data_IF_382082734648
#
_entry.id   IF_382082734648
#
_cell.length_a   1.000
_cell.length_b   1.000
_cell.length_c   1.000
_cell.angle_alpha   90.00
_cell.angle_beta   90.00
_cell.angle_gamma   90.00
#
_symmetry.space_group_name_H-M   'P 1'
#
loop_
_entity.id
_entity.type
_entity.pdbx_description
1 polymer ?
#
# COMPACT_ATOMS: atom_id res chain seq x y z
N UNK A 1 8.92 -8.69 11.79
CA UNK A 1 9.54 -10.07 11.15
C UNK A 1 10.82 -9.51 10.92
N UNK A 2 11.16 -8.74 10.70
CA UNK A 2 12.30 -8.57 10.19
C UNK A 2 13.35 -7.59 10.63
N UNK A 3 13.03 -6.86 11.97
CA UNK A 3 13.86 -5.84 13.15
C UNK A 3 13.64 -4.73 12.43
N UNK A 4 12.87 -4.37 11.05
CA UNK A 4 12.95 -3.14 10.76
C UNK A 4 12.12 -2.56 11.93
N UNK A 5 12.89 -1.24 12.45
CA UNK A 5 12.37 -0.15 13.17
C UNK A 5 11.77 0.99 12.21
N UNK A 6 10.63 1.72 12.61
CA UNK A 6 10.17 3.07 11.32
C UNK A 6 9.80 3.69 12.60
N UNK A 7 10.51 4.40 12.94
CA UNK A 7 10.43 5.40 14.19
C UNK A 7 11.46 6.33 13.70
N UNK A 8 12.13 6.75 12.42
CA UNK A 8 13.33 8.13 12.17
C UNK A 8 12.15 9.11 11.80
N UNK A 9 11.94 10.38 12.27
CA UNK A 9 11.24 11.37 11.57
C UNK A 9 12.00 11.52 10.19
N UNK A 10 11.52 11.64 9.27
CA UNK A 10 12.23 12.11 7.95
C UNK A 10 11.25 12.31 6.79
N UNK A 11 11.03 13.06 5.63
CA UNK A 11 9.99 12.69 4.53
C UNK A 11 8.89 13.16 5.00
N UNK A 12 8.75 13.85 6.07
CA UNK A 12 7.28 14.37 6.37
C UNK A 12 6.75 12.79 6.98
N UNK A 13 7.02 11.98 7.27
CA UNK A 13 7.15 10.42 7.73
C UNK A 13 7.92 9.83 8.74
N UNK A 14 7.66 8.73 8.88
CA UNK A 14 8.32 7.84 9.92
C UNK A 14 9.02 6.95 8.80
N UNK A 15 10.13 6.59 9.01
CA UNK A 15 11.34 5.52 8.40
C UNK A 15 11.89 4.56 8.62
N UNK A 16 11.66 3.70 8.20
CA UNK A 16 13.29 2.52 8.86
C UNK A 16 13.74 2.16 7.68
N UNK A 17 15.05 1.73 7.87
CA UNK A 17 15.64 0.88 6.89
C UNK A 17 16.17 -0.55 7.15
N UNK A 18 16.20 -1.36 6.51
CA UNK A 18 16.90 -2.66 6.96
C UNK A 18 16.68 -2.93 5.81
N UNK A 19 17.05 -4.81 5.86
CA UNK A 19 17.17 -5.89 4.92
C UNK A 19 15.72 -6.58 4.89
N UNK A 20 15.05 -7.15 3.49
CA UNK A 20 14.16 -8.13 3.51
C UNK A 20 14.58 -8.86 2.62
N UNK A 21 15.04 -10.07 2.88
CA UNK A 21 16.00 -11.09 2.16
C UNK A 21 17.22 -10.61 1.56
N UNK A 22 17.38 -10.47 0.30
CA UNK A 22 18.77 -9.90 -0.16
C UNK A 22 18.81 -8.66 -0.44
N UNK A 23 17.50 -7.77 -0.49
CA UNK A 23 17.10 -6.46 -0.72
C UNK A 23 16.93 -5.32 0.16
N UNK A 24 17.73 -4.12 0.17
CA UNK A 24 17.78 -2.94 1.28
C UNK A 24 16.15 -2.62 1.21
N UNK A 25 15.37 -2.15 1.73
CA UNK A 25 14.56 -1.53 1.95
C UNK A 25 14.36 -0.34 2.65
N UNK A 26 13.61 0.85 2.42
CA UNK A 26 12.98 1.53 3.59
C UNK A 26 11.43 1.27 3.28
N UNK A 27 11.46 1.54 4.50
CA UNK A 27 9.58 1.56 5.02
C UNK A 27 9.43 3.02 5.55
N UNK A 28 8.32 3.45 4.30
CA UNK A 28 7.69 5.04 4.76
C UNK A 28 6.50 4.69 5.11
N UNK A 29 6.19 5.56 6.59
CA UNK A 29 4.99 5.74 6.89
C UNK A 29 4.74 7.26 6.65
N UNK A 30 3.81 7.61 5.93
CA UNK A 30 3.88 9.09 6.05
C UNK A 30 3.07 9.23 7.02
N UNK A 31 3.56 10.90 7.51
CA UNK A 31 2.63 11.66 8.87
C UNK A 31 1.77 12.81 8.17
N UNK A 32 2.28 13.00 6.52
CA UNK A 32 0.77 13.91 6.44
C UNK A 32 -0.53 13.71 6.40
N UNK A 33 -1.61 14.42 6.28
CA UNK A 33 -3.21 14.48 6.05
C UNK A 33 -2.75 13.20 4.87
N UNK A 34 -4.48 12.21 4.52
CA UNK A 34 -4.14 11.52 3.50
C UNK A 34 -4.19 11.96 1.72
N UNK A 35 -5.03 13.39 2.21
CA UNK A 35 -4.54 13.73 0.66
C UNK A 35 -3.36 14.56 0.20
N UNK A 36 -2.33 14.35 0.84
CA UNK A 36 -0.75 15.21 1.05
C UNK A 36 -0.16 13.98 1.02
N UNK A 37 -0.43 12.12 1.31
CA UNK A 37 0.39 11.14 1.09
C UNK A 37 2.00 10.81 -0.50
N UNK A 38 1.54 11.73 -1.21
CA UNK A 38 2.40 11.94 -2.02
C UNK A 38 3.81 12.92 -1.81
N UNK A 39 3.80 13.67 -1.26
CA UNK A 39 4.66 14.89 -0.73
C UNK A 39 5.90 14.33 0.06
N UNK A 40 5.51 13.43 0.48
CA UNK A 40 6.31 12.49 1.54
C UNK A 40 6.76 11.14 0.88
N UNK A 41 6.02 10.90 -0.13
CA UNK A 41 6.79 9.51 -1.03
C UNK A 41 7.65 10.66 -2.27
N UNK A 42 7.11 11.73 -3.02
CA UNK A 42 8.22 12.05 -3.63
C UNK A 42 9.66 12.50 -3.22
N UNK A 43 9.36 12.90 -1.73
CA UNK A 43 10.73 13.67 -1.07
C UNK A 43 11.68 12.19 -0.75
N UNK A 44 11.42 11.12 -0.57
CA UNK A 44 11.87 10.20 -0.86
C UNK A 44 12.57 9.50 -1.69
N UNK A 45 11.32 9.35 -2.84
CA UNK A 45 12.11 9.09 -3.94
C UNK A 45 12.82 10.01 -5.01
N UNK A 46 13.02 11.25 -4.41
CA UNK A 46 13.85 12.31 -5.09
C UNK A 46 15.16 12.43 -4.19
N UNK A 47 15.18 11.69 -2.92
CA UNK A 47 16.44 12.00 -2.01
C UNK A 47 17.40 10.48 -2.18
N UNK A 48 16.56 9.36 -2.84
CA UNK A 48 17.24 8.12 -3.32
C UNK A 48 17.35 7.81 -4.63
N UNK A 49 16.44 8.75 -5.59
CA UNK A 49 16.62 8.31 -6.82
C UNK A 49 16.14 7.05 -7.51
N UNK A 50 14.96 6.99 -6.66
CA UNK A 50 14.31 5.68 -6.74
C UNK A 50 14.17 5.54 -8.24
N UNK A 51 13.46 4.69 -9.21
CA UNK A 51 12.94 4.43 -10.45
C UNK A 51 11.41 3.93 -9.85
N UNK A 52 10.42 4.80 -9.71
CA UNK A 52 9.10 4.31 -9.34
C UNK A 52 8.75 3.30 -10.13
N UNK A 53 8.77 2.69 -11.45
CA UNK A 53 7.99 1.79 -11.79
C UNK A 53 8.74 0.45 -11.46
N UNK A 54 9.56 -0.01 -10.94
CA UNK A 54 10.27 -0.87 -10.06
C UNK A 54 10.87 -1.01 -8.69
N UNK A 55 11.38 -0.13 -8.14
CA UNK A 55 11.19 0.29 -6.96
C UNK A 55 10.45 0.76 -5.97
N UNK A 56 9.44 0.91 -5.91
CA UNK A 56 8.11 1.83 -5.39
C UNK A 56 7.38 1.00 -5.46
N UNK A 57 6.58 0.18 -3.68
CA UNK A 57 5.46 -0.56 -3.50
C UNK A 57 4.48 0.47 -2.59
N UNK A 58 3.26 1.00 -3.13
CA UNK A 58 2.92 1.88 -2.13
C UNK A 58 1.47 0.90 -1.57
N UNK A 59 1.30 0.80 -0.27
CA UNK A 59 0.09 -0.24 0.09
C UNK A 59 -0.72 1.12 0.27
N UNK A 60 -2.27 0.62 0.00
CA UNK A 60 -2.98 1.17 0.54
C UNK A 60 -4.29 0.78 0.78
N UNK A 61 -5.50 1.21 1.26
CA UNK A 61 -6.96 0.16 1.32
C UNK A 61 -7.86 0.65 -0.04
N UNK A 62 -8.48 0.07 0.33
CA UNK A 62 -9.57 -0.02 -0.69
C UNK A 62 -10.92 -0.71 -0.66
N UNK A 63 -11.79 0.42 -0.25
CA UNK A 63 -13.36 -0.09 -0.09
C UNK A 63 -14.13 -0.44 -0.96
N UNK A 64 -13.62 -0.67 -2.61
CA UNK A 64 -14.27 -1.45 -3.32
C UNK A 64 -13.94 -2.99 -3.24
N UNK A 65 -12.88 -2.91 -2.65
CA UNK A 65 -12.86 -4.63 -1.86
C UNK A 65 -13.40 -5.14 -0.61
N UNK A 66 -13.79 -6.28 -0.86
CA UNK A 66 -14.05 -6.73 0.64
C UNK A 66 -13.18 -6.95 1.90
N UNK A 67 -13.45 -6.80 2.84
CA UNK A 67 -12.29 -7.24 4.00
C UNK A 67 -11.70 -8.29 4.14
N UNK A 68 -10.31 -8.65 3.66
CA UNK A 68 -9.66 -9.87 3.60
C UNK A 68 -9.22 -9.37 2.38
N UNK A 69 -9.70 -8.93 1.47
CA UNK A 69 -9.40 -8.99 -0.59
C UNK A 69 -8.19 -8.56 -0.46
N UNK A 70 -7.17 -8.83 -1.70
CA UNK A 70 -5.84 -7.77 -2.09
C UNK A 70 -5.99 -8.16 -3.18
N UNK A 71 -5.89 -7.12 -3.51
CA UNK A 71 -5.50 -6.79 -5.32
C UNK A 71 -4.32 -5.96 -5.50
N UNK A 72 -3.04 -6.92 -6.10
CA UNK A 72 -1.50 -6.19 -6.53
C UNK A 72 -1.86 -5.80 -8.46
N UNK A 73 -1.48 -4.26 -8.15
CA UNK A 73 -1.29 -3.96 -9.94
C UNK A 73 -0.16 -3.34 -9.82
N UNK A 74 0.67 -3.64 -11.22
CA UNK A 74 1.78 -2.54 -11.62
C UNK A 74 1.27 -1.13 -11.63
N UNK A 75 0.11 -0.76 -12.47
CA UNK A 75 0.24 0.83 -12.66
C UNK A 75 -1.49 0.55 -12.41
N UNK A 76 -2.11 1.60 -12.41
CA UNK A 76 -3.47 2.17 -12.28
C UNK A 76 -4.14 3.48 -11.93
N UNK A 77 -5.40 3.97 -12.08
CA UNK A 77 -6.00 4.82 -11.76
C UNK A 77 -6.22 4.83 -10.07
N UNK A 78 -5.79 6.31 -9.29
CA UNK A 78 -6.54 6.05 -8.18
C UNK A 78 -7.63 5.76 -7.85
N UNK A 79 -8.65 5.98 -8.50
CA UNK A 79 -10.02 5.85 -8.23
C UNK A 79 -11.07 6.76 -7.82
N UNK A 80 -11.33 6.12 -6.27
CA UNK A 80 -11.47 7.60 -4.85
C UNK A 80 -10.65 7.60 -4.32
N UNK A 81 -9.39 7.22 -4.13
CA UNK A 81 -8.75 7.07 -2.89
C UNK A 81 -7.63 8.67 -3.16
N UNK A 82 -7.98 9.78 -1.98
CA UNK A 82 -7.43 10.71 -2.09
C UNK A 82 -5.90 10.57 -1.92
N UNK A 83 -5.13 9.45 -1.09
CA UNK A 83 -4.04 9.49 -0.93
C UNK A 83 -3.26 8.92 -2.24
N UNK A 84 -4.01 8.41 -3.05
CA UNK A 84 -2.99 7.71 -4.55
C UNK A 84 -3.25 8.75 -5.76
N UNK A 85 -4.61 9.28 -5.58
CA UNK A 85 -4.34 10.94 -6.18
C UNK A 85 -3.22 11.83 -6.14
N UNK A 86 -3.12 12.14 -4.54
CA UNK A 86 -1.70 13.22 -4.47
C UNK A 86 -0.19 12.44 -4.58
N UNK A 87 -0.60 11.08 -4.22
CA UNK A 87 0.96 10.43 -5.06
C UNK A 87 1.17 10.47 -6.60
N UNK A 88 0.02 9.97 -7.67
CA UNK A 88 0.04 10.55 -8.97
C UNK A 88 0.35 11.48 -9.20
N UNK A 89 -0.40 12.50 -8.67
CA UNK A 89 0.50 14.37 -9.15
C UNK A 89 1.12 14.42 -8.62
N UNK A 90 2.13 13.95 -7.55
CA UNK A 90 3.21 14.38 -7.19
C UNK A 90 4.29 13.98 -7.49
N UNK A 91 4.27 12.04 -8.27
CA UNK A 91 5.44 11.76 -9.23
C UNK A 91 4.98 12.29 -10.97
N UNK A 92 3.98 12.35 -11.11
CA UNK A 92 4.01 13.34 -12.43
C UNK A 92 2.95 12.02 -13.24
N UNK A 93 2.61 10.15 -12.81
CA UNK A 93 2.49 9.47 -13.58
C UNK A 93 1.73 8.33 -12.34
N UNK A 94 1.51 7.41 -13.13
CA UNK A 94 0.57 6.46 -12.29
C UNK A 94 1.21 4.81 -12.86
N UNK A 95 2.51 4.70 -12.98
CA UNK A 95 3.29 3.75 -13.30
C UNK A 95 4.10 3.14 -12.09
N UNK A 96 3.46 2.97 -10.52
CA UNK A 96 3.83 1.86 -9.69
C UNK A 96 3.19 1.11 -9.08
N UNK A 97 3.84 0.13 -8.55
CA UNK A 97 3.15 -0.93 -7.85
C UNK A 97 2.51 -0.84 -6.88
N UNK A 98 1.04 -1.47 -6.53
CA UNK A 98 0.63 -1.36 -5.51
C UNK A 98 0.17 -2.25 -5.17
N UNK A 99 0.23 -2.26 -3.56
CA UNK A 99 -0.91 -3.72 -3.11
C UNK A 99 -2.71 -2.88 -2.75
N UNK A 100 -3.30 -3.05 -2.75
CA UNK A 100 -4.78 -2.37 -2.27
C UNK A 100 -5.34 -3.64 -1.35
N UNK A 101 -5.79 -3.15 -0.66
CA UNK A 101 -6.21 -4.08 0.63
C UNK A 101 -7.60 -3.67 1.14
N UNK A 102 -8.24 -4.40 0.52
CA UNK A 102 -9.94 -4.32 0.92
C UNK A 102 -10.45 -4.24 2.70
N UNK A 103 -11.02 -2.85 2.30
CA UNK A 103 -11.77 -2.65 4.03
C UNK A 103 -13.08 -2.90 3.67
N UNK A 104 -13.83 -3.22 2.64
CA UNK A 104 -15.46 -3.22 2.63
C UNK A 104 -15.76 -1.41 2.18
N UNK A 105 -16.90 -1.97 1.71
CA UNK A 105 -17.89 -0.82 0.82
C UNK A 105 -18.05 0.25 2.05
N UNK A 106 -18.01 1.36 2.13
CA UNK A 106 -18.40 2.37 2.88
C UNK A 106 -20.17 2.39 3.29
N UNK A 107 -20.59 2.52 4.51
CA UNK A 107 -21.67 2.43 4.64
C UNK A 107 -22.29 4.00 4.65
N UNK A 108 -23.63 3.85 4.08
CA UNK A 108 -24.45 5.13 3.71
C UNK A 108 -24.72 5.89 4.92
N UNK A 109 -23.74 7.41 4.15
CA UNK A 109 -24.53 8.50 5.34
C UNK A 109 -22.45 8.97 6.04
N UNK A 110 -21.36 7.49 6.04
CA UNK A 110 -20.66 8.03 6.47
C UNK A 110 -19.63 8.64 5.14
N UNK A 111 -19.04 9.63 6.50
CA UNK A 111 -17.56 10.03 5.89
C UNK A 111 -16.54 9.01 5.37
N UNK A 112 -16.03 8.91 3.90
CA UNK A 112 -15.02 7.90 3.50
C UNK A 112 -13.67 8.18 4.66
N UNK A 113 -13.39 9.39 4.60
CA UNK A 113 -11.94 9.25 6.28
C UNK A 113 -12.63 8.42 7.27
N UNK A 114 -13.54 8.47 7.70
CA UNK A 114 -14.19 8.55 8.79
C UNK A 114 -14.56 6.67 8.80
N UNK A 115 -14.75 6.62 7.61
CA UNK A 115 -15.05 4.81 7.47
C UNK A 115 -13.82 4.60 7.51
N UNK A 116 -12.81 4.67 6.46
CA UNK A 116 -11.31 3.78 7.23
C UNK A 116 -10.72 4.40 8.29
N UNK A 117 -10.76 4.96 8.79
CA UNK A 117 -9.98 5.33 10.29
C UNK A 117 -10.82 4.83 11.68
N UNK A 118 -12.25 4.29 11.08
CA UNK A 118 -12.57 3.72 12.10
C UNK A 118 -12.22 2.18 12.64
N UNK A 119 -12.90 1.51 13.49
CA UNK A 119 -12.61 0.03 13.54
C UNK A 119 -13.09 -0.78 13.46
N UNK A 120 -12.49 -1.65 12.83
CA UNK A 120 -13.08 -2.85 12.34
C UNK A 120 -13.23 -3.88 13.85
N UNK A 121 -14.56 -4.71 13.39
CA UNK A 121 -14.76 -5.80 14.85
C UNK A 121 -14.17 -6.56 15.05
N UNK A 122 -14.41 -7.37 15.46
CA UNK A 122 -13.61 -8.38 16.11
C UNK A 122 -13.04 -9.35 14.87
N UNK A 123 -14.09 -9.55 14.49
CA UNK A 123 -14.27 -10.42 13.20
C UNK A 123 -13.24 -10.17 11.72
N UNK A 124 -13.71 -8.92 11.51
CA UNK A 124 -12.37 -8.04 10.58
C UNK A 124 -11.68 -8.39 11.02
N UNK A 125 -11.09 -7.72 12.32
CA UNK A 125 -10.09 -7.67 12.37
C UNK A 125 -9.05 -9.01 12.57
N UNK A 126 -9.63 -10.04 12.58
CA UNK A 126 -9.06 -11.79 12.43
C UNK A 126 -8.78 -11.48 11.05
N UNK A 127 -9.67 -11.10 9.88
CA UNK A 127 -9.45 -11.22 8.71
C UNK A 127 -8.37 -10.23 8.30
N UNK A 128 -8.26 -9.18 8.94
CA UNK A 128 -7.34 -8.11 8.57
C UNK A 128 -5.95 -8.60 8.40
N UNK A 129 -5.86 -9.03 10.07
CA UNK A 129 -4.54 -9.64 10.53
C UNK A 129 -4.27 -10.58 9.68
N UNK A 130 -5.11 -11.45 8.76
CA UNK A 130 -4.07 -12.19 7.53
C UNK A 130 -4.23 -11.57 6.73
N UNK A 131 -5.13 -11.28 5.62
CA UNK A 131 -4.69 -9.91 5.03
C UNK A 131 -3.21 -9.11 4.77
N UNK A 132 -3.01 -8.55 6.33
CA UNK A 132 -1.60 -8.24 6.03
C UNK A 132 -0.45 -8.88 6.00
N UNK A 133 -0.82 -10.02 6.66
CA UNK A 133 0.37 -11.79 6.58
C UNK A 133 0.74 -11.69 5.07
N UNK A 134 -0.96 -11.54 4.41
CA UNK A 134 -0.59 -12.07 2.26
C UNK A 134 -0.21 -10.61 2.01
N UNK A 135 -0.46 -9.32 2.12
CA UNK A 135 0.71 -8.61 1.90
C UNK A 135 2.18 -8.48 2.37
N UNK A 136 2.85 -8.94 3.36
CA UNK A 136 3.63 -9.17 3.38
C UNK A 136 4.38 -10.61 2.76
N UNK A 137 3.88 -11.14 2.56
CA UNK A 137 4.19 -12.86 1.95
C UNK A 137 4.22 -11.96 0.02
N UNK A 138 3.34 -11.25 0.00
CA UNK A 138 3.21 -10.59 -1.91
C UNK A 138 4.42 -9.77 -2.04
N UNK A 139 4.73 -8.71 -0.66
CA UNK A 139 6.34 -7.99 -0.71
C UNK A 139 7.23 -8.88 -0.75
N UNK A 140 7.18 -10.24 -0.42
CA UNK A 140 8.49 -10.83 -0.15
C UNK A 140 8.71 -11.59 -1.56
N UNK A 141 7.21 -12.09 -2.02
CA UNK A 141 7.99 -12.65 -3.54
C UNK A 141 8.21 -11.87 -4.75
N UNK A 142 7.54 -10.04 -4.38
CA UNK A 142 7.90 -9.04 -5.34
C UNK A 142 9.37 -9.09 -5.60
N UNK A 143 10.15 -8.60 -4.39
CA UNK A 143 11.88 -8.75 -4.06
C UNK A 143 11.91 -9.44 -4.22
N UNK A 144 11.82 -10.85 -4.13
CA UNK A 144 12.52 -12.41 -4.87
C UNK A 144 12.39 -12.64 -5.92
N UNK A 145 11.22 -12.33 -6.37
CA UNK A 145 11.44 -13.00 -7.89
C UNK A 145 10.82 -11.72 -9.20
N UNK A 146 9.52 -11.45 -8.66
CA UNK A 146 8.67 -10.34 -9.77
C UNK A 146 7.08 -10.39 -9.29
N UNK A 147 6.69 -8.99 -9.72
CA UNK A 147 5.11 -8.69 -9.32
C UNK A 147 4.10 -9.81 -9.72
N UNK A 148 4.81 -10.03 -11.12
CA UNK A 148 3.58 -11.13 -11.92
C UNK A 148 3.52 -12.41 -11.14
N UNK A 149 4.52 -12.09 -10.35
CA UNK A 149 4.75 -14.07 -9.74
C UNK A 149 3.77 -13.92 -8.49
N UNK A 150 3.49 -12.35 -8.04
CA UNK A 150 3.04 -12.12 -6.77
C UNK A 150 1.53 -11.90 -7.11
N UNK A 151 1.37 -11.23 -8.02
CA UNK A 151 -0.24 -11.03 -8.94
C UNK A 151 -0.88 -12.49 -8.93
N UNK A 152 -0.09 -13.31 -9.57
CA UNK A 152 -0.66 -14.56 -9.67
C UNK A 152 -1.05 -15.04 -8.09
N UNK A 153 -0.17 -15.47 -7.11
CA UNK A 153 0.12 -15.97 -6.35
C UNK A 153 -1.24 -15.04 -5.23
N UNK A 154 -1.92 -14.13 -5.41
CA UNK A 154 -1.94 -13.36 -3.97
C UNK A 154 -3.01 -12.70 -4.65
N UNK A 155 -3.73 -12.33 -5.79
CA UNK A 155 -4.82 -11.69 -6.09
C UNK A 155 -6.22 -12.88 -6.08
N UNK A 156 -7.07 -12.49 -5.20
CA UNK A 156 -8.55 -12.32 -4.90
C UNK A 156 -8.66 -13.25 -6.39
N UNK A 157 -9.33 -14.34 -5.74
CA UNK A 157 -10.20 -14.98 -7.34
C UNK A 157 -11.21 -14.15 -7.79
N UNK A 158 -12.03 -13.72 -6.64
CA UNK A 158 -13.61 -13.07 -7.03
C UNK A 158 -12.81 -11.79 -7.79
N UNK A 159 -11.87 -11.53 -7.58
CA UNK A 159 -11.52 -9.96 -8.71
C UNK A 159 -10.66 -10.48 -10.14
N UNK A 160 -10.84 -11.36 -10.53
CA UNK A 160 -10.83 -11.79 -11.51
C UNK A 160 -12.01 -11.95 -12.97
N UNK A 161 -13.02 -11.48 -12.22
CA UNK A 161 -13.89 -11.18 -13.10
C UNK A 161 -14.55 -10.53 -13.74
N UNK A 162 -14.21 -9.29 -13.21
CA UNK A 162 -13.80 -7.97 -13.80
C UNK A 162 -13.49 -7.43 -14.36
#
# INVERSE_FOLDING_TARGET
KYNIRVLENKFKGLTGKGMIGSEKVLLLKPLTYMNLSGESIAEAVRFYKIDETTELIVIADDISLDVGQIRIRKKGSAGGHNGLKNIIAQLGHENFARIKMGVGEKPAGYDLADYVLGHFSKEEEKIMAESRKTAVKAIETILAEDIDKAMNLYNSKKNQKD
#
